data_IF_752749942519
#
_entry.id   IF_752749942519
#
_cell.length_a   1.000
_cell.length_b   1.000
_cell.length_c   1.000
_cell.angle_alpha   90.00
_cell.angle_beta   90.00
_cell.angle_gamma   90.00
#
_symmetry.space_group_name_H-M   'P 1'
#
loop_
_entity.id
_entity.type
_entity.pdbx_description
1 polymer ?
#
# COMPACT_ATOMS: atom_id res chain seq x y z
N UNK A 1 58.52 28.35 -37.15
CA UNK A 1 57.81 27.29 -37.81
C UNK A 1 56.73 27.21 -36.67
N UNK A 2 55.47 27.49 -37.40
CA UNK A 2 53.89 27.55 -36.66
C UNK A 2 53.35 26.18 -36.66
N UNK A 3 53.19 25.47 -35.37
CA UNK A 3 51.99 24.46 -35.02
C UNK A 3 50.65 24.59 -35.03
N UNK A 4 49.85 25.14 -35.97
CA UNK A 4 48.38 25.00 -35.28
C UNK A 4 47.48 23.77 -35.04
N UNK A 5 47.57 23.42 -33.91
CA UNK A 5 46.53 22.17 -33.27
C UNK A 5 45.76 22.34 -33.33
N UNK A 6 44.85 21.84 -34.74
CA UNK A 6 43.35 22.02 -34.57
C UNK A 6 42.96 20.78 -33.36
N UNK A 7 41.71 21.53 -32.63
CA UNK A 7 41.18 20.09 -31.44
C UNK A 7 39.89 20.55 -32.13
N UNK A 8 39.48 19.21 -32.48
CA UNK A 8 37.79 18.57 -33.20
C UNK A 8 37.46 18.40 -31.88
N UNK A 9 36.19 19.21 -31.65
CA UNK A 9 35.32 19.38 -30.47
C UNK A 9 34.08 18.08 -31.25
N UNK A 10 34.41 16.91 -30.75
CA UNK A 10 33.16 15.59 -30.82
C UNK A 10 32.43 16.26 -29.31
N UNK A 11 31.04 16.87 -30.23
CA UNK A 11 29.96 16.88 -29.03
C UNK A 11 28.94 15.86 -28.88
N UNK A 12 29.27 14.98 -27.82
CA UNK A 12 28.18 14.02 -27.38
C UNK A 12 27.25 14.50 -27.02
N UNK A 13 26.05 14.00 -28.13
CA UNK A 13 24.76 14.26 -27.28
C UNK A 13 24.24 13.23 -26.78
N UNK A 14 24.43 13.51 -25.22
CA UNK A 14 23.65 12.70 -24.28
C UNK A 14 22.11 13.06 -24.91
N UNK A 15 21.21 11.64 -25.22
CA UNK A 15 20.22 11.42 -25.24
C UNK A 15 19.99 10.99 -23.43
N UNK A 16 19.04 11.85 -23.09
CA UNK A 16 18.43 12.03 -21.41
C UNK A 16 17.12 10.69 -21.69
N UNK A 17 17.43 9.49 -21.36
CA UNK A 17 16.07 8.86 -21.83
C UNK A 17 15.53 8.42 -19.84
N UNK A 18 14.74 9.08 -20.05
CA UNK A 18 13.92 9.02 -19.17
C UNK A 18 12.99 8.08 -18.70
N UNK A 19 13.65 6.98 -17.54
CA UNK A 19 12.74 5.60 -17.43
C UNK A 19 11.92 6.62 -16.16
N UNK A 20 10.74 6.08 -16.41
CA UNK A 20 9.53 6.20 -15.48
C UNK A 20 9.48 5.26 -14.48
N UNK A 21 9.66 6.39 -13.43
CA UNK A 21 9.35 6.08 -11.76
C UNK A 21 8.44 5.53 -11.87
N UNK A 22 7.88 4.04 -11.34
CA UNK A 22 7.25 3.56 -11.29
C UNK A 22 6.58 3.29 -9.50
N UNK A 23 5.80 4.37 -9.04
CA UNK A 23 5.47 4.17 -7.67
C UNK A 23 4.95 2.70 -7.51
N UNK A 24 5.98 2.15 -6.07
CA UNK A 24 5.34 1.26 -5.58
C UNK A 24 4.12 1.67 -5.06
N UNK A 25 3.59 0.00 -4.92
CA UNK A 25 2.13 -0.44 -4.91
C UNK A 25 1.99 0.81 -3.06
N UNK A 26 0.66 1.41 -2.70
CA UNK A 26 0.88 1.75 -0.97
C UNK A 26 0.51 0.92 -0.42
N UNK A 27 1.71 0.58 0.45
CA UNK A 27 2.11 -0.61 1.59
C UNK A 27 2.07 0.23 2.57
N UNK A 28 1.89 -0.46 4.02
CA UNK A 28 2.27 0.32 5.38
C UNK A 28 3.53 1.21 5.56
N UNK A 29 3.39 2.15 6.01
CA UNK A 29 4.50 3.35 6.26
C UNK A 29 5.52 2.73 7.06
N UNK A 30 4.55 1.25 8.76
CA UNK A 30 5.84 1.16 9.31
C UNK A 30 5.81 -0.53 9.05
N UNK A 31 6.82 -1.40 9.33
CA UNK A 31 6.74 -2.95 9.47
C UNK A 31 5.57 -3.59 10.56
N UNK A 32 5.40 -4.77 10.18
CA UNK A 32 4.29 -5.35 11.47
C UNK A 32 4.85 -5.25 12.70
N UNK A 33 4.23 -5.60 13.56
CA UNK A 33 4.63 -5.12 14.99
C UNK A 33 4.74 -6.91 15.41
N UNK A 34 5.55 -7.20 16.37
CA UNK A 34 6.05 -8.94 16.46
C UNK A 34 4.91 -9.68 16.45
N UNK A 35 5.27 -10.80 15.47
CA UNK A 35 4.06 -12.16 15.48
C UNK A 35 2.78 -11.47 14.67
N UNK A 36 3.09 -10.38 14.17
CA UNK A 36 2.06 -9.65 13.46
C UNK A 36 2.09 -9.82 11.86
N UNK A 37 1.18 -9.61 11.18
CA UNK A 37 1.10 -9.93 9.95
C UNK A 37 0.47 -8.33 9.14
N UNK A 38 1.06 -8.00 7.97
CA UNK A 38 -0.22 -6.91 7.25
C UNK A 38 -0.94 -7.45 6.35
N UNK A 39 -1.88 -6.93 6.23
CA UNK A 39 -2.88 -8.36 5.01
C UNK A 39 -3.81 -6.93 4.53
N UNK A 40 -3.51 -7.02 3.31
CA UNK A 40 -4.59 -5.64 2.65
C UNK A 40 -5.82 -6.39 2.27
N UNK A 41 -7.25 -5.71 2.58
CA UNK A 41 -8.30 -5.48 2.17
C UNK A 41 -8.68 -4.95 1.63
N UNK A 42 -10.36 -5.19 0.40
CA UNK A 42 -10.61 -4.51 -0.36
C UNK A 42 -11.59 -4.62 -0.73
N UNK A 43 -12.79 -4.37 -0.62
CA UNK A 43 -14.02 -3.84 -1.60
C UNK A 43 -14.32 -2.97 -1.81
N UNK A 44 -15.39 -3.50 -3.08
CA UNK A 44 -15.46 -2.22 -3.92
C UNK A 44 -16.95 -1.40 -3.61
N UNK A 45 -17.84 -2.66 -3.25
CA UNK A 45 -18.96 -2.49 -2.78
C UNK A 45 -19.48 -1.53 -1.47
N UNK A 46 -18.37 -1.75 -0.71
CA UNK A 46 -17.98 -0.49 0.37
C UNK A 46 -17.57 0.89 -0.03
N UNK A 47 -16.35 0.04 -1.08
CA UNK A 47 -15.60 1.81 -1.34
C UNK A 47 -14.51 2.04 -0.56
N UNK A 48 -14.03 1.06 -0.10
CA UNK A 48 -12.97 1.00 0.93
C UNK A 48 -11.70 -0.04 0.95
N UNK A 49 -10.43 0.52 1.04
CA UNK A 49 -9.20 -0.70 0.88
C UNK A 49 -8.77 -0.11 2.06
N UNK A 50 -8.34 -0.83 2.60
CA UNK A 50 -7.44 -1.00 4.18
C UNK A 50 -6.18 -1.66 4.28
N UNK A 51 -5.14 -1.87 4.70
CA UNK A 51 -4.07 -2.66 5.27
C UNK A 51 -4.68 -2.65 6.88
N UNK A 52 -5.06 -3.87 7.02
CA UNK A 52 -5.28 -4.45 8.51
C UNK A 52 -3.88 -5.18 8.85
N UNK A 53 -3.55 -4.99 10.14
CA UNK A 53 -2.31 -5.59 10.96
C UNK A 53 -2.93 -7.03 11.92
N UNK A 54 -2.67 -8.20 11.09
CA UNK A 54 -3.44 -9.62 11.89
C UNK A 54 -2.43 -9.66 12.86
N UNK A 55 -2.56 -9.99 14.06
CA UNK A 55 -1.56 -10.57 15.28
C UNK A 55 -2.20 -12.06 15.69
N UNK A 56 -1.85 -12.82 16.17
CA UNK A 56 -1.88 -14.26 16.72
C UNK A 56 -1.31 -14.32 17.72
N UNK A 57 -1.94 -13.65 18.98
CA UNK A 57 -1.52 -13.06 20.19
C UNK A 57 -2.97 -14.43 21.32
N UNK A 58 -1.92 -15.91 21.52
CA UNK A 58 -2.74 -16.30 22.44
C UNK A 58 -4.04 -17.17 21.76
N UNK A 59 -4.98 -17.43 21.91
CA UNK A 59 -5.88 -18.55 21.76
C UNK A 59 -6.91 -17.60 20.84
N UNK A 60 -7.39 -16.78 21.02
CA UNK A 60 -8.01 -16.04 20.46
C UNK A 60 -7.75 -15.66 18.80
N UNK A 61 -8.00 -15.87 17.83
CA UNK A 61 -7.74 -15.01 16.26
C UNK A 61 -8.70 -14.51 16.40
N UNK A 62 -8.01 -13.27 15.51
CA UNK A 62 -8.71 -12.12 14.98
C UNK A 62 -8.76 -12.02 13.40
N UNK A 63 -9.51 -12.05 12.96
CA UNK A 63 -10.15 -12.13 11.47
C UNK A 63 -10.87 -10.66 10.99
N UNK A 64 -10.50 -10.13 10.04
CA UNK A 64 -11.39 -8.75 9.27
C UNK A 64 -11.70 -9.36 8.50
N UNK A 65 -12.84 -8.89 8.25
CA UNK A 65 -14.04 -9.23 7.22
C UNK A 65 -14.98 -7.42 6.60
N UNK A 66 -15.39 -7.60 5.49
CA UNK A 66 -16.43 -6.89 5.23
C UNK A 66 -17.81 -6.99 5.19
N UNK A 67 -18.78 -6.58 6.62
CA UNK A 67 -19.86 -6.73 6.98
C UNK A 67 -20.63 -5.58 6.72
N UNK A 68 -21.88 -5.79 5.68
CA UNK A 68 -22.57 -4.29 5.36
C UNK A 68 -21.62 -3.11 5.03
N UNK A 69 -21.92 -2.31 5.47
CA UNK A 69 -20.78 -1.01 5.24
C UNK A 69 -19.50 -0.55 5.80
N UNK A 70 -19.31 -1.75 6.58
CA UNK A 70 -18.15 -1.41 7.48
C UNK A 70 -16.78 -2.70 7.32
N UNK A 71 -15.86 -2.17 7.41
CA UNK A 71 -14.46 -3.12 7.87
C UNK A 71 -14.74 -4.08 9.22
N UNK A 72 -15.19 -4.83 9.61
CA UNK A 72 -15.11 -5.47 11.02
C UNK A 72 -14.40 -6.41 11.76
N UNK A 73 -14.56 -6.45 12.69
CA UNK A 73 -13.99 -7.85 13.55
C UNK A 73 -14.65 -8.75 13.53
N UNK A 74 -13.99 -9.43 13.60
CA UNK A 74 -14.50 -11.36 14.22
C UNK A 74 -13.64 -12.15 14.69
N UNK A 75 -13.89 -12.28 16.08
CA UNK A 75 -12.81 -13.69 16.63
C UNK A 75 -13.57 -14.71 16.01
N UNK A 76 -12.49 -16.23 16.70
CA UNK A 76 -12.14 -17.38 16.55
C UNK A 76 -12.94 -18.03 17.63
N UNK A 77 -13.45 -17.02 18.96
CA UNK A 77 -14.54 -17.85 19.76
C UNK A 77 -16.00 -17.62 19.64
N UNK A 78 -16.24 -17.29 18.82
CA UNK A 78 -17.56 -16.86 18.41
C UNK A 78 -17.84 -15.42 17.91
N UNK A 79 -19.52 -15.21 18.50
CA UNK A 79 -20.54 -14.06 17.83
C UNK A 79 -20.38 -13.30 16.36
N UNK A 80 -20.65 -12.47 16.57
CA UNK A 80 -21.10 -11.24 15.26
C UNK A 80 -20.11 -10.75 14.97
N UNK A 81 -19.60 -10.09 13.91
CA UNK A 81 -18.76 -9.34 13.32
C UNK A 81 -19.39 -7.99 13.89
N UNK A 82 -18.07 -7.26 14.71
CA UNK A 82 -18.02 -5.86 15.61
C UNK A 82 -17.54 -5.08 14.13
N UNK A 83 -18.27 -3.66 14.16
CA UNK A 83 -17.89 -3.07 12.97
C UNK A 83 -16.94 -2.26 13.96
N UNK A 84 -15.78 -1.92 12.63
CA UNK A 84 -14.36 -0.67 13.45
C UNK A 84 -14.42 0.57 12.64
N UNK A 85 -14.67 0.67 11.17
CA UNK A 85 -14.92 1.20 9.94
C UNK A 85 -16.06 1.30 9.57
N UNK A 86 -17.08 2.18 9.68
CA UNK A 86 -18.06 2.41 9.04
C UNK A 86 -17.69 3.43 7.95
N UNK A 87 -18.25 3.26 6.55
CA UNK A 87 -18.51 4.37 5.47
C UNK A 87 -19.96 4.58 5.57
N UNK A 88 -20.17 6.14 5.45
CA UNK A 88 -21.38 5.97 5.03
C UNK A 88 -21.23 7.50 3.81
N UNK A 89 -22.18 7.17 3.08
CA UNK A 89 -22.46 8.18 2.20
C UNK A 89 -22.55 9.63 2.35
N UNK A 90 -22.21 10.40 2.36
CA UNK A 90 -22.47 12.08 2.43
C UNK A 90 -23.68 12.79 1.96
N UNK A 91 -24.34 13.33 2.22
CA UNK A 91 -25.31 14.03 1.45
C UNK A 91 -24.93 15.05 1.08
N UNK A 92 -25.59 15.62 -0.26
CA UNK A 92 -25.43 16.82 -0.79
C UNK A 92 -25.57 18.20 0.13
#
# INVERSE_FOLDING_TARGET
>A
MNSVRSTIWASALLASATIPAMADEPAPSRPPIDKCAWEKLSDKTVGLAAWTQRCDFGFRQIHFEFAGKALAIKYSDGGAADPLVEVFDIKP
#
